data_IF_217923420490
#
_entry.id   IF_217923420490
#
_cell.length_a   1.000
_cell.length_b   1.000
_cell.length_c   1.000
_cell.angle_alpha   90.00
_cell.angle_beta   90.00
_cell.angle_gamma   90.00
#
_symmetry.space_group_name_H-M   'P 1'
#
loop_
_entity.id
_entity.type
_entity.pdbx_description
1 polymer ?
#
# COMPACT_ATOMS: atom_id res chain seq x y z
N UNK A 1 -1.26 7.01 -1.73
CA UNK A 1 -2.56 5.89 -1.29
C UNK A 1 -4.02 6.09 -1.33
N UNK A 2 -4.79 7.78 -1.78
CA UNK A 2 -5.57 7.66 -1.61
C UNK A 2 -6.20 6.37 -3.56
N UNK A 3 -5.30 7.12 -3.93
CA UNK A 3 -5.73 6.69 -5.66
C UNK A 3 -5.76 4.96 -5.38
N UNK A 4 -5.63 4.20 -4.62
CA UNK A 4 -5.10 2.80 -4.43
C UNK A 4 -6.98 2.39 -3.77
N UNK A 5 -7.07 2.60 -2.57
CA UNK A 5 -8.49 2.79 -2.10
C UNK A 5 -9.58 3.41 -3.00
N UNK A 6 -9.49 3.93 -3.91
CA UNK A 6 -10.70 4.72 -4.56
C UNK A 6 -10.64 3.82 -5.86
N UNK A 7 -9.75 3.06 -6.49
CA UNK A 7 -9.71 2.10 -7.36
C UNK A 7 -10.20 0.22 -6.49
N UNK A 8 -10.17 0.40 -5.29
CA UNK A 8 -10.63 -0.72 -4.61
C UNK A 8 -11.99 -0.60 -4.63
N UNK A 9 -12.59 0.73 -3.50
CA UNK A 9 -13.83 1.23 -3.56
C UNK A 9 -14.61 1.19 -4.90
N UNK A 10 -13.88 1.41 -6.19
CA UNK A 10 -14.41 1.90 -7.31
C UNK A 10 -14.73 0.43 -8.37
N UNK A 11 -14.38 -0.52 -7.72
CA UNK A 11 -13.89 -2.31 -7.65
C UNK A 11 -15.13 -2.72 -7.02
N UNK A 12 -16.37 -2.15 -6.27
CA UNK A 12 -17.07 -2.56 -5.62
C UNK A 12 -16.91 -3.25 -4.53
N UNK A 13 -15.37 -3.07 -3.81
CA UNK A 13 -14.80 -3.62 -2.13
C UNK A 13 -15.66 -3.06 -1.35
N UNK A 14 -16.38 -3.72 -0.14
CA UNK A 14 -16.39 -2.79 1.13
C UNK A 14 -15.18 -1.72 1.52
N UNK A 15 -15.42 -0.96 2.20
CA UNK A 15 -14.52 0.38 2.51
C UNK A 15 -13.83 -0.57 3.58
N UNK A 16 -13.96 -0.80 4.57
CA UNK A 16 -13.40 -1.42 5.40
C UNK A 16 -11.99 -2.18 4.75
N UNK A 17 -12.23 -3.95 3.96
CA UNK A 17 -10.90 -4.44 3.56
C UNK A 17 -10.43 -3.49 2.43
N UNK A 18 -11.09 -2.21 1.77
CA UNK A 18 -10.42 -1.59 0.67
C UNK A 18 -9.15 -1.17 1.84
N UNK A 19 -9.19 -0.29 3.19
CA UNK A 19 -8.01 0.24 3.77
C UNK A 19 -7.30 -0.64 4.26
N UNK A 20 -7.84 -1.80 4.90
CA UNK A 20 -6.91 -3.24 5.32
C UNK A 20 -5.90 -3.69 4.34
N UNK A 21 -6.36 -3.61 2.85
CA UNK A 21 -5.24 -4.18 1.68
C UNK A 21 -4.56 -3.02 1.63
N UNK A 22 -4.78 -1.20 1.10
CA UNK A 22 -3.99 -0.81 1.36
C UNK A 22 -2.61 -0.51 2.23
N UNK A 23 -3.41 -0.65 3.86
CA UNK A 23 -2.39 -0.92 5.15
C UNK A 23 -1.59 -2.01 4.98
N UNK A 24 -2.00 -3.13 4.09
CA UNK A 24 -1.25 -4.31 4.10
C UNK A 24 -0.31 -4.09 3.42
N UNK A 25 -0.37 -3.89 1.83
CA UNK A 25 0.76 -3.06 1.24
C UNK A 25 2.19 -2.43 1.91
N UNK A 26 1.56 -1.33 2.83
CA UNK A 26 2.60 -0.77 3.14
C UNK A 26 3.62 -0.96 4.07
N UNK A 27 2.77 -2.11 5.17
CA UNK A 27 3.77 -2.64 6.00
C UNK A 27 4.54 -3.75 5.15
N UNK A 28 4.18 -4.22 4.43
CA UNK A 28 4.13 -5.46 2.97
C UNK A 28 5.98 -4.12 3.00
N UNK A 29 6.03 -3.43 2.25
CA UNK A 29 6.78 -2.74 1.93
C UNK A 29 8.11 -2.30 3.23
N UNK A 30 7.35 -1.62 3.92
CA UNK A 30 8.16 -1.25 4.97
C UNK A 30 8.75 -2.31 5.60
N UNK A 31 8.40 -3.55 5.65
CA UNK A 31 9.51 -4.95 6.17
C UNK A 31 10.36 -5.47 5.00
N UNK A 32 10.06 -5.01 3.52
CA UNK A 32 11.38 -5.06 2.97
C UNK A 32 12.33 -3.89 2.61
N UNK A 33 11.46 -3.05 2.72
CA UNK A 33 12.79 -1.55 3.21
C UNK A 33 14.09 -2.07 4.50
N UNK A 34 13.12 -2.37 5.36
CA UNK A 34 13.71 -2.71 7.06
C UNK A 34 14.83 -3.87 6.73
N UNK A 35 14.46 -4.97 6.25
CA UNK A 35 14.94 -6.17 5.76
C UNK A 35 16.09 -6.01 4.81
N UNK A 36 16.06 -5.38 3.95
CA UNK A 36 17.10 -4.90 2.79
C UNK A 36 18.28 -3.77 3.73
N UNK A 37 17.61 -3.03 4.39
CA UNK A 37 18.60 -1.82 5.28
C UNK A 37 19.02 -0.50 4.36
N UNK A 38 17.52 -0.48 3.82
CA UNK A 38 17.60 0.46 2.42
C UNK A 38 16.64 1.53 3.28
N UNK A 39 16.49 2.73 2.83
CA UNK A 39 15.96 3.99 2.58
C UNK A 39 14.74 4.04 1.99
N UNK A 40 13.53 4.57 1.82
CA UNK A 40 12.37 4.70 1.01
C UNK A 40 12.75 5.55 -0.06
N UNK A 41 12.67 5.02 -1.13
CA UNK A 41 13.04 6.34 -2.38
C UNK A 41 11.82 6.20 -3.00
N UNK A 42 11.07 7.42 -3.27
CA UNK A 42 9.94 7.54 -3.97
C UNK A 42 10.19 7.68 -5.65
N UNK A 43 11.43 7.49 -6.34
CA UNK A 43 11.27 7.32 -7.06
C UNK A 43 11.23 5.83 -7.84
N UNK A 44 10.48 5.32 -8.62
CA UNK A 44 10.01 4.33 -9.42
C UNK A 44 10.61 4.67 -10.76
N UNK A 45 11.78 4.90 -10.98
CA UNK A 45 12.19 4.75 -12.35
C UNK A 45 11.12 4.21 -13.10
#
# INVERSE_FOLDING_TARGET
>A
MKASYDRLVARGKPAKPAITAVMRKLLVLANALLRANRHWSPEIA
#
